data_IF_894174221834
#
_entry.id   IF_894174221834
#
_cell.length_a   1.000
_cell.length_b   1.000
_cell.length_c   1.000
_cell.angle_alpha   90.00
_cell.angle_beta   90.00
_cell.angle_gamma   90.00
#
_symmetry.space_group_name_H-M   'P 1'
#
loop_
_entity.id
_entity.type
_entity.pdbx_description
1 polymer ?
#
# COMPACT_ATOMS: atom_id res chain seq x y z
N UNK A 1 -2.46 15.53 26.55
CA UNK A 1 -2.65 14.11 26.54
C UNK A 1 -3.62 13.92 24.93
N UNK A 2 -2.68 14.42 23.59
CA UNK A 2 -3.56 14.50 22.59
C UNK A 2 -3.63 13.30 21.81
N UNK A 3 -5.13 12.76 21.78
CA UNK A 3 -5.06 11.37 20.39
C UNK A 3 -4.76 12.14 19.37
N UNK A 4 -3.81 11.81 19.30
CA UNK A 4 -3.17 11.93 17.52
C UNK A 4 -4.29 10.74 16.85
N UNK A 5 -5.29 11.36 16.05
CA UNK A 5 -6.04 10.81 14.91
C UNK A 5 -5.48 10.59 13.94
N UNK A 6 -4.11 9.99 14.01
CA UNK A 6 -2.76 9.88 12.96
C UNK A 6 -3.91 9.15 11.21
N UNK A 7 -4.88 8.58 11.84
CA UNK A 7 -6.02 8.13 10.81
C UNK A 7 -6.61 9.28 10.01
N UNK A 8 -6.62 10.40 10.88
CA UNK A 8 -7.31 11.75 10.06
C UNK A 8 -7.24 12.07 9.15
N UNK A 9 -5.64 12.33 8.52
CA UNK A 9 -5.60 12.82 7.25
C UNK A 9 -6.07 11.80 5.71
N UNK A 10 -6.13 10.55 6.22
CA UNK A 10 -6.72 9.78 5.38
C UNK A 10 -7.93 9.19 5.46
N UNK A 11 -8.92 9.50 6.40
CA UNK A 11 -10.25 8.89 7.21
C UNK A 11 -11.16 10.60 6.72
N UNK A 12 -10.47 11.56 7.00
CA UNK A 12 -11.01 13.12 7.12
C UNK A 12 -11.37 13.75 5.71
N UNK A 13 -9.96 13.80 4.78
CA UNK A 13 -10.27 14.09 3.87
C UNK A 13 -11.47 13.08 2.56
N UNK A 14 -11.51 11.80 2.12
CA UNK A 14 -12.24 10.79 1.77
C UNK A 14 -13.67 11.01 2.10
N UNK A 15 -13.77 10.93 3.88
CA UNK A 15 -14.64 10.28 4.31
C UNK A 15 -15.69 11.77 4.24
N UNK A 16 -15.12 13.15 4.23
CA UNK A 16 -15.86 14.47 4.16
C UNK A 16 -16.21 14.52 2.65
N UNK A 17 -15.06 14.33 2.05
CA UNK A 17 -15.67 14.66 0.24
C UNK A 17 -17.17 13.47 0.09
N UNK A 18 -17.02 12.27 0.68
CA UNK A 18 -18.66 11.51 0.41
C UNK A 18 -19.38 12.07 0.89
N UNK A 19 -19.56 13.31 2.31
CA UNK A 19 -20.72 13.22 3.16
C UNK A 19 -21.25 14.54 2.34
N UNK A 20 -19.78 15.28 1.70
CA UNK A 20 -20.29 16.32 1.32
C UNK A 20 -21.08 16.20 -0.08
N UNK A 21 -21.19 15.11 -1.15
CA UNK A 21 -21.79 14.47 -2.50
C UNK A 21 -23.14 14.76 -1.81
N UNK A 22 -23.54 13.74 -0.16
CA UNK A 22 -24.87 13.60 -0.48
C UNK A 22 -25.82 15.08 0.11
N UNK A 23 -25.28 16.07 -0.27
CA UNK A 23 -25.84 17.47 0.23
C UNK A 23 -25.56 18.84 -1.45
N UNK A 24 -25.13 17.61 -2.28
CA UNK A 24 -24.67 18.50 -3.92
C UNK A 24 -26.01 18.57 -4.61
N UNK A 25 -27.13 19.49 -4.75
CA UNK A 25 -28.17 19.87 -5.68
C UNK A 25 -27.78 19.75 -7.14
N UNK A 26 -28.83 19.27 -8.21
CA UNK A 26 -28.93 18.89 -9.18
C UNK A 26 -28.64 20.71 -9.84
N UNK A 27 -27.24 21.05 -10.40
CA UNK A 27 -27.02 21.98 -11.06
C UNK A 27 -25.72 21.86 -12.05
N UNK A 28 -25.97 21.91 -13.55
CA UNK A 28 -24.93 21.41 -14.17
C UNK A 28 -24.63 22.43 -15.10
N UNK A 29 -23.55 23.57 -14.71
CA UNK A 29 -23.06 24.35 -15.22
C UNK A 29 -21.47 24.29 -14.79
N UNK A 30 -20.88 23.77 -15.37
CA UNK A 30 -19.21 23.46 -14.46
C UNK A 30 -18.30 24.24 -16.04
N UNK A 31 -16.80 24.98 -15.25
CA UNK A 31 -16.28 26.00 -15.48
C UNK A 31 -15.26 26.18 -16.94
N UNK A 32 -15.38 27.24 -17.72
CA UNK A 32 -14.16 27.83 -18.20
C UNK A 32 -13.03 27.63 -18.27
N UNK A 33 -12.97 26.22 -18.46
CA UNK A 33 -11.40 26.22 -19.30
C UNK A 33 -11.53 25.59 -20.73
N UNK A 34 -10.34 25.62 -21.53
CA UNK A 34 -10.83 24.91 -22.83
C UNK A 34 -10.25 24.03 -23.31
N UNK A 35 -10.27 22.72 -22.21
CA UNK A 35 -10.28 21.53 -22.20
C UNK A 35 -10.84 21.21 -20.82
N UNK A 36 -12.53 21.38 -21.07
CA UNK A 36 -13.19 20.88 -19.37
C UNK A 36 -12.08 19.45 -18.81
N UNK A 37 -12.36 18.95 -17.71
CA UNK A 37 -12.28 17.83 -16.94
C UNK A 37 -13.05 16.76 -17.34
N UNK A 38 -12.84 15.49 -18.47
CA UNK A 38 -13.49 14.81 -19.19
C UNK A 38 -13.65 13.51 -17.83
N UNK A 39 -14.61 13.37 -16.70
CA UNK A 39 -15.10 12.93 -15.78
C UNK A 39 -15.73 11.41 -16.95
N UNK A 40 -15.90 11.22 -18.12
CA UNK A 40 -16.16 10.06 -18.85
C UNK A 40 -14.63 9.43 -18.87
N UNK A 41 -14.09 10.11 -19.28
CA UNK A 41 -12.32 9.53 -19.46
C UNK A 41 -11.57 9.02 -18.38
N UNK A 42 -12.14 9.83 -17.39
CA UNK A 42 -11.34 9.90 -15.92
C UNK A 42 -11.99 8.32 -15.38
N UNK A 43 -13.30 7.96 -15.61
CA UNK A 43 -14.10 7.04 -15.11
C UNK A 43 -13.46 5.68 -16.02
N UNK A 44 -13.45 5.58 -16.88
CA UNK A 44 -12.78 4.83 -17.95
C UNK A 44 -11.24 3.87 -17.66
N UNK A 45 -10.74 5.11 -17.00
CA UNK A 45 -8.98 4.97 -17.07
C UNK A 45 -8.81 4.34 -15.52
N UNK A 46 -9.82 4.74 -14.33
CA UNK A 46 -9.64 3.98 -13.03
C UNK A 46 -10.87 2.92 -13.22
N UNK A 47 -11.55 2.81 -13.71
CA UNK A 47 -12.21 1.64 -14.38
C UNK A 47 -11.26 0.05 -14.81
N UNK A 48 -10.10 0.89 -15.65
CA UNK A 48 -8.97 0.02 -15.84
C UNK A 48 -7.73 -0.57 -14.89
N UNK A 49 -7.96 0.65 -14.00
CA UNK A 49 -7.20 0.09 -12.91
C UNK A 49 -8.22 -0.97 -12.29
N UNK A 50 -8.80 -0.61 -11.47
CA UNK A 50 -9.31 -1.87 -10.56
C UNK A 50 -9.87 -3.13 -11.63
N UNK A 51 -10.40 -3.30 -13.06
CA UNK A 51 -10.27 -4.60 -13.48
C UNK A 51 -9.15 -5.13 -13.72
N UNK A 52 -7.76 -4.69 -13.53
CA UNK A 52 -6.85 -5.06 -13.08
C UNK A 52 -6.12 -5.89 -11.75
N UNK A 53 -6.78 -5.01 -10.76
CA UNK A 53 -7.11 -5.92 -9.62
C UNK A 53 -7.39 -6.84 -9.75
N UNK A 54 -9.27 -6.74 -9.85
CA UNK A 54 -10.39 -7.61 -9.98
C UNK A 54 -9.52 -9.15 -10.98
N UNK A 55 -9.12 -8.94 -11.81
CA UNK A 55 -8.66 -9.75 -12.61
C UNK A 55 -7.43 -10.67 -11.95
N UNK A 56 -6.74 -10.15 -10.71
CA UNK A 56 -5.96 -10.98 -10.26
C UNK A 56 -6.06 -11.04 -8.73
N UNK A 57 -7.69 -10.82 -8.47
CA UNK A 57 -8.48 -11.63 -6.84
C UNK A 57 -8.29 -12.89 -6.62
N UNK A 58 -7.92 -13.96 -7.75
CA UNK A 58 -7.66 -15.42 -7.55
C UNK A 58 -5.98 -15.18 -6.85
N UNK A 59 -4.90 -14.69 -7.37
CA UNK A 59 -3.71 -14.53 -6.56
C UNK A 59 -3.69 -13.84 -5.05
N UNK A 60 -4.65 -13.02 -4.98
CA UNK A 60 -4.96 -12.71 -3.46
C UNK A 60 -5.55 -14.14 -2.88
N UNK A 61 -6.28 -14.36 -3.50
CA UNK A 61 -6.82 -16.03 -2.11
C UNK A 61 -6.55 -16.89 -2.26
N UNK A 62 -5.05 -16.88 -3.31
CA UNK A 62 -4.50 -18.19 -2.80
C UNK A 62 -3.37 -18.03 -2.14
N UNK A 63 -3.14 -16.69 -1.99
CA UNK A 63 -1.97 -16.50 -1.03
C UNK A 63 -2.69 -16.28 0.11
N UNK A 64 -3.98 -16.03 0.33
CA UNK A 64 -4.53 -16.16 1.79
C UNK A 64 -4.82 -17.41 2.49
N UNK A 65 -4.31 -18.44 1.65
CA UNK A 65 -3.92 -19.96 2.56
C UNK A 65 -2.92 -20.38 2.49
N UNK A 66 -1.91 -19.55 1.45
CA UNK A 66 -0.35 -19.59 1.90
C UNK A 66 0.07 -18.73 3.29
N UNK A 67 -0.80 -18.13 3.55
CA UNK A 67 0.08 -17.30 4.91
C UNK A 67 -0.24 -17.62 6.24
N UNK A 68 -1.15 -18.47 6.10
CA UNK A 68 -0.84 -19.25 7.75
C UNK A 68 0.48 -20.13 7.78
N UNK A 69 0.78 -20.51 7.19
CA UNK A 69 2.59 -21.31 7.10
C UNK A 69 3.20 -20.32 7.10
N UNK A 70 2.94 -19.15 6.66
CA UNK A 70 4.07 -18.03 6.89
C UNK A 70 4.24 -17.16 8.35
N UNK A 71 2.94 -17.62 8.89
CA UNK A 71 2.65 -16.83 9.97
C UNK A 71 2.66 -17.86 11.30
N UNK A 72 3.25 -18.60 10.96
CA UNK A 72 3.40 -20.23 12.06
C UNK A 72 4.90 -20.57 11.88
N UNK A 73 5.83 -20.04 11.03
CA UNK A 73 6.94 -20.28 10.95
C UNK A 73 7.93 -19.12 12.21
N UNK A 74 6.84 -18.35 13.13
CA UNK A 74 7.79 -18.10 14.58
C UNK A 74 8.14 -17.09 14.37
N UNK A 75 8.91 -16.39 15.92
CA UNK A 75 9.06 -15.40 15.56
C UNK A 75 10.61 -14.17 15.02
N UNK A 76 11.34 -15.63 14.72
CA UNK A 76 12.63 -14.84 13.58
C UNK A 76 11.85 -14.44 12.32
N UNK A 77 10.66 -15.32 11.62
CA UNK A 77 10.28 -15.00 10.66
C UNK A 77 9.34 -13.62 10.21
N UNK A 78 9.12 -12.96 11.02
CA UNK A 78 8.35 -11.85 11.24
C UNK A 78 9.65 -10.72 11.24
N UNK A 79 9.78 -10.00 10.03
CA UNK A 79 10.62 -9.02 9.64
C UNK A 79 9.90 -8.17 11.05
N UNK A 80 8.87 -8.15 10.68
CA UNK A 80 8.05 -6.79 11.84
C UNK A 80 8.20 -7.43 13.58
N UNK A 81 8.94 -8.49 14.05
CA UNK A 81 8.96 -8.74 15.48
C UNK A 81 10.04 -8.21 15.89
N UNK A 82 11.11 -8.06 14.94
CA UNK A 82 12.44 -7.16 14.96
C UNK A 82 12.32 -5.95 15.00
N UNK A 83 11.40 -5.36 14.54
CA UNK A 83 11.04 -3.86 14.53
C UNK A 83 9.84 -3.99 15.71
N UNK A 84 10.16 -4.13 16.81
CA UNK A 84 8.57 -4.39 17.89
C UNK A 84 7.99 -2.88 17.84
N UNK A 85 6.66 -3.55 16.80
CA UNK A 85 6.05 -2.34 16.47
C UNK A 85 5.04 -2.56 17.42
N UNK A 86 4.62 -1.64 18.75
CA UNK A 86 3.35 -1.90 19.45
C UNK A 86 2.27 -1.16 18.30
N UNK A 87 0.68 -2.24 18.53
CA UNK A 87 -0.29 -2.39 17.68
C UNK A 87 -0.84 -0.65 17.88
N UNK A 88 0.04 0.05 17.47
CA UNK A 88 -0.65 1.56 17.16
C UNK A 88 -0.10 1.88 15.67
N UNK A 89 -0.61 2.69 15.17
CA UNK A 89 0.25 3.60 13.80
C UNK A 89 1.37 3.42 14.38
N UNK A 90 2.48 3.15 13.43
CA UNK A 90 3.74 3.03 13.38
C UNK A 90 4.83 4.54 13.58
N UNK A 91 3.96 5.23 14.14
CA UNK A 91 4.37 7.02 14.66
C UNK A 91 4.48 6.44 15.71
N UNK A 92 3.32 6.08 17.00
CA UNK A 92 3.05 6.55 18.04
C UNK A 92 4.71 5.16 18.73
N UNK A 93 4.35 4.48 18.24
CA UNK A 93 5.83 2.81 18.74
C UNK A 93 6.91 3.10 18.59
N UNK A 94 7.66 4.38 17.13
CA UNK A 94 8.90 4.71 17.54
C UNK A 94 9.21 5.63 18.28
N UNK A 95 8.19 6.91 18.75
CA UNK A 95 8.06 8.00 18.99
C UNK A 95 8.25 7.47 21.20
N UNK A 96 7.59 6.79 21.31
CA UNK A 96 7.77 5.68 22.77
C UNK A 96 9.17 5.20 22.56
N UNK A 97 9.43 4.27 21.61
CA UNK A 97 10.30 2.74 21.70
C UNK A 97 12.11 4.09 21.71
N UNK A 98 12.32 5.20 20.77
CA UNK A 98 12.96 6.01 21.04
C UNK A 98 13.78 6.53 22.65
N UNK A 99 12.62 6.42 23.29
CA UNK A 99 13.51 6.27 24.68
C UNK A 99 13.68 5.03 25.71
N UNK A 100 13.75 3.96 25.11
CA UNK A 100 13.96 2.59 25.45
C UNK A 100 15.01 1.57 24.11
N UNK A 101 16.22 2.31 24.76
CA UNK A 101 17.70 1.43 24.18
C UNK A 101 16.91 0.62 22.96
N UNK A 102 17.36 1.38 21.91
CA UNK A 102 17.49 0.51 20.71
C UNK A 102 18.95 0.16 20.47
N UNK A 103 19.17 -0.95 21.10
CA UNK A 103 20.59 -1.65 21.21
C UNK A 103 21.10 -2.05 19.74
N UNK A 104 21.90 -1.12 19.51
CA UNK A 104 22.84 -1.62 17.84
C UNK A 104 23.07 -2.90 17.79
N UNK A 105 22.68 -3.77 17.22
CA UNK A 105 22.68 -5.23 17.25
C UNK A 105 22.03 -5.46 15.66
N UNK A 106 22.61 -5.02 14.96
CA UNK A 106 22.79 -5.88 13.49
C UNK A 106 22.84 -7.43 13.66
N UNK A 107 22.29 -8.11 14.12
CA UNK A 107 22.56 -10.05 14.20
C UNK A 107 21.80 -10.22 13.03
N UNK A 108 22.85 -10.25 12.29
CA UNK A 108 22.52 -11.00 10.57
C UNK A 108 21.87 -12.50 11.26
N UNK A 109 21.07 -12.44 11.56
CA UNK A 109 20.28 -13.42 11.69
C UNK A 109 18.97 -13.97 10.54
N UNK A 110 19.27 -15.24 10.02
CA UNK A 110 18.03 -15.69 9.15
C UNK A 110 16.87 -15.18 9.20
N UNK A 111 16.35 -14.63 8.11
CA UNK A 111 14.71 -14.37 8.19
C UNK A 111 14.26 -15.31 8.46
N UNK A 112 14.50 -16.17 7.65
CA UNK A 112 13.35 -18.03 7.72
C UNK A 112 14.43 -18.90 8.85
N UNK A 113 13.24 -19.32 9.58
CA UNK A 113 13.97 -20.63 10.59
C UNK A 113 14.99 -21.61 9.56
N UNK A 114 15.98 -21.88 10.27
CA UNK A 114 16.69 -23.27 9.69
C UNK A 114 16.39 -24.45 9.11
N UNK A 115 15.03 -24.74 9.71
CA UNK A 115 14.39 -26.16 9.74
C UNK A 115 13.14 -25.50 8.78
N UNK A 116 12.79 -24.79 7.77
CA UNK A 116 12.40 -24.32 6.64
C UNK A 116 12.98 -24.67 5.76
N UNK A 117 14.22 -24.61 5.53
CA UNK A 117 14.86 -24.04 4.18
C UNK A 117 14.83 -25.57 3.42
N UNK A 118 15.07 -25.27 1.77
CA UNK A 118 14.96 -26.51 1.34
C UNK A 118 13.52 -26.89 1.50
N UNK A 119 12.38 -26.33 2.39
CA UNK A 119 11.36 -27.35 2.66
C UNK A 119 10.34 -27.12 1.82
N UNK A 120 9.30 -28.04 1.36
CA UNK A 120 8.06 -28.00 0.22
C UNK A 120 6.79 -28.63 1.59
N UNK A 121 6.52 -27.52 1.16
CA UNK A 121 4.53 -28.05 2.00
C UNK A 121 3.58 -28.25 1.06
N UNK A 122 3.01 -29.21 1.61
CA UNK A 122 1.58 -29.68 1.08
C UNK A 122 0.41 -29.59 1.74
N UNK A 123 -0.46 -29.18 0.83
CA UNK A 123 -1.94 -29.42 1.36
C UNK A 123 -1.95 -30.89 1.92
N UNK A 124 -2.48 -31.50 3.47
CA UNK A 124 -3.04 -32.13 3.88
C UNK A 124 -4.67 -32.31 4.61
N UNK A 125 -4.88 -33.26 3.36
CA UNK A 125 -6.66 -33.31 3.92
C UNK A 125 -7.02 -34.03 5.14
N UNK A 126 -6.07 -34.64 5.72
CA UNK A 126 -6.01 -35.29 6.97
C UNK A 126 -6.26 -34.38 8.45
N UNK A 127 -4.85 -33.61 8.25
CA UNK A 127 -4.39 -32.42 9.04
C UNK A 127 -5.42 -31.31 8.60
N UNK A 128 -6.19 -31.42 7.68
CA UNK A 128 -6.39 -29.87 7.42
C UNK A 128 -5.99 -28.72 6.98
N UNK A 129 -4.60 -28.93 6.77
CA UNK A 129 -3.44 -27.82 7.22
C UNK A 129 -2.08 -28.35 5.99
N UNK A 130 -1.23 -27.27 5.60
CA UNK A 130 -0.24 -27.14 4.95
C UNK A 130 1.02 -28.26 5.89
N UNK A 131 1.40 -29.08 5.31
CA UNK A 131 2.49 -30.15 5.87
C UNK A 131 3.69 -30.19 5.06
N UNK A 132 4.75 -29.97 5.96
CA UNK A 132 6.29 -30.19 5.16
C UNK A 132 6.27 -32.03 5.05
N UNK A 133 6.54 -31.78 3.58
CA UNK A 133 6.78 -33.05 2.86
C UNK A 133 8.38 -32.84 2.36
N UNK A 134 8.91 -34.20 1.69
CA UNK A 134 10.24 -34.41 1.34
C UNK A 134 10.57 -34.29 -0.10
N UNK A 135 9.15 -33.38 -0.67
CA UNK A 135 9.19 -32.76 -2.07
C UNK A 135 10.42 -31.92 -2.40
N UNK A 136 11.01 -32.50 -3.60
CA UNK A 136 12.28 -31.76 -3.78
C UNK A 136 11.66 -30.24 -4.68
N UNK A 137 12.73 -29.33 -4.65
CA UNK A 137 12.32 -28.14 -5.30
C UNK A 137 11.98 -26.69 -4.70
N UNK A 138 12.27 -26.69 -3.48
CA UNK A 138 12.10 -25.71 -2.61
C UNK A 138 13.61 -25.21 -3.16
N UNK A 139 13.86 -23.84 -2.40
CA UNK A 139 14.58 -23.35 -2.81
C UNK A 139 15.86 -23.11 -1.39
N UNK A 140 16.81 -23.39 -1.58
CA UNK A 140 17.57 -24.15 -0.40
C UNK A 140 18.33 -22.88 0.50
N UNK A 141 17.76 -21.56 0.35
CA UNK A 141 17.91 -20.10 1.37
C UNK A 141 16.22 -20.04 1.24
N UNK A 142 15.55 -21.20 1.14
CA UNK A 142 13.72 -20.39 1.02
C UNK A 142 12.96 -21.90 1.85
N UNK A 143 11.99 -21.43 1.30
CA UNK A 143 10.80 -22.77 1.48
C UNK A 143 9.36 -22.23 0.07
N UNK A 144 9.11 -24.08 -0.19
CA UNK A 144 7.47 -23.68 -1.32
C UNK A 144 6.69 -24.05 -0.81
N UNK A 145 5.73 -23.15 -1.01
CA UNK A 145 4.17 -23.71 -0.55
C UNK A 145 3.35 -24.07 -1.56
N UNK A 146 3.01 -25.50 -2.08
CA UNK A 146 2.06 -26.12 -3.21
C UNK A 146 0.72 -25.22 -3.27
N UNK A 147 0.18 -24.79 -4.06
CA UNK A 147 -0.59 -23.94 -4.40
C UNK A 147 -1.54 -24.88 -5.13
N UNK A 148 -3.22 -25.07 -4.67
CA UNK A 148 -4.03 -25.93 -5.52
C UNK A 148 -5.54 -25.10 -6.00
N UNK A 149 -6.20 -25.65 -6.72
CA UNK A 149 -7.36 -25.38 -7.01
C UNK A 149 -8.24 -26.49 -5.85
N UNK A 150 -9.11 -25.23 -5.27
CA UNK A 150 -9.85 -25.70 -3.84
C UNK A 150 -11.52 -25.65 -4.54
N UNK A 151 -11.58 -25.64 -5.82
CA UNK A 151 -13.28 -25.94 -5.99
C UNK A 151 -13.59 -27.05 -6.82
N UNK A 152 -12.07 -28.33 -6.58
CA UNK A 152 -12.48 -29.87 -7.38
C UNK A 152 -11.90 -30.10 -5.84
N UNK A 153 -12.50 -31.71 -5.82
CA UNK A 153 -12.01 -33.00 -5.05
C UNK A 153 -11.75 -34.07 -5.58
N UNK A 154 -10.16 -34.58 -5.25
CA UNK A 154 -9.51 -33.42 -4.73
C UNK A 154 -8.67 -32.51 -5.18
N UNK A 155 -7.95 -31.89 -4.02
CA UNK A 155 -7.81 -30.72 -4.82
C UNK A 155 -6.92 -30.65 -6.09
N UNK A 156 -6.86 -29.98 -6.87
CA UNK A 156 -5.68 -30.21 -7.83
C UNK A 156 -4.88 -29.15 -7.28
N UNK A 157 -3.12 -29.58 -7.78
CA UNK A 157 -2.19 -28.97 -7.98
C UNK A 157 -2.74 -27.89 -9.23
N UNK A 158 -2.03 -26.68 -9.38
CA UNK A 158 -2.05 -25.18 -9.74
C UNK A 158 -0.79 -24.64 -9.89
N UNK A 159 0.10 -24.64 -8.73
CA UNK A 159 0.84 -24.24 -8.69
C UNK A 159 1.85 -24.14 -7.40
N UNK A 160 3.18 -23.13 -7.28
CA UNK A 160 3.54 -23.09 -5.79
C UNK A 160 3.91 -21.68 -5.96
N UNK A 161 3.93 -21.41 -4.29
CA UNK A 161 4.78 -19.54 -4.10
C UNK A 161 5.94 -20.11 -3.08
N UNK A 162 6.79 -19.85 -3.81
CA UNK A 162 8.42 -19.88 -3.04
C UNK A 162 8.47 -18.47 -2.46
N UNK A 163 9.68 -18.49 -0.90
CA UNK A 163 9.76 -17.16 -0.17
C UNK A 163 11.29 -18.05 0.23
N UNK A 164 11.64 -16.59 -0.27
CA UNK A 164 13.52 -17.14 -0.44
C UNK A 164 13.73 -15.85 0.70
N UNK A 165 14.78 -15.95 1.44
CA UNK A 165 15.76 -15.01 2.26
C UNK A 165 17.16 -14.43 1.20
N UNK A 166 16.93 -13.16 0.85
CA UNK A 166 17.73 -12.79 0.18
C UNK A 166 18.68 -11.44 1.18
N UNK A 167 18.57 -12.07 1.80
CA UNK A 167 19.32 -10.62 3.55
C UNK A 167 20.57 -10.59 2.93
N UNK A 168 21.17 -9.83 3.10
CA UNK A 168 22.43 -9.42 3.35
C UNK A 168 23.36 -8.53 4.32
N UNK A 169 24.37 -8.31 4.24
CA UNK A 169 24.99 -7.27 5.38
C UNK A 169 24.06 -5.75 5.59
N UNK A 170 23.80 -5.43 4.50
CA UNK A 170 22.92 -3.87 4.15
C UNK A 170 21.60 -4.03 4.46
N UNK A 171 20.86 -5.09 4.22
CA UNK A 171 19.81 -4.72 4.54
C UNK A 171 19.05 -6.30 4.54
N UNK A 172 17.75 -6.88 5.41
CA UNK A 172 17.15 -8.11 5.44
C UNK A 172 16.35 -7.59 4.09
N UNK A 173 16.40 -8.93 3.59
CA UNK A 173 15.30 -8.94 1.86
C UNK A 173 14.82 -10.55 1.94
N UNK A 174 13.13 -10.23 1.65
CA UNK A 174 12.62 -11.13 1.33
C UNK A 174 11.79 -11.36 0.15
N UNK A 175 12.14 -12.55 -0.78
CA UNK A 175 11.86 -12.65 -1.95
C UNK A 175 10.23 -13.19 -2.06
N UNK A 176 9.23 -13.24 -2.68
CA UNK A 176 7.67 -14.40 -3.13
C UNK A 176 7.76 -14.28 -4.54
N UNK A 177 7.67 -15.62 -4.80
CA UNK A 177 7.32 -15.61 -6.26
C UNK A 177 6.51 -16.67 -6.55
N UNK A 178 5.51 -16.33 -7.20
CA UNK A 178 4.06 -17.38 -7.40
C UNK A 178 4.21 -17.77 -8.45
N UNK A 179 4.22 -18.92 -9.31
CA UNK A 179 3.95 -19.70 -10.57
C UNK A 179 2.48 -20.17 -10.41
N UNK A 180 1.43 -20.11 -11.25
CA UNK A 180 0.11 -20.57 -11.46
C UNK A 180 -0.32 -20.92 -12.62
N UNK A 181 -0.49 -22.04 -13.05
CA UNK A 181 -0.79 -22.40 -14.63
C UNK A 181 0.45 -22.18 -15.32
N UNK A 182 1.80 -22.30 -14.96
CA UNK A 182 2.70 -22.29 -15.72
C UNK A 182 3.13 -21.22 -15.85
N UNK A 183 2.77 -20.12 -15.28
CA UNK A 183 3.41 -18.68 -15.30
C UNK A 183 3.24 -17.84 -13.82
N UNK A 184 3.95 -17.15 -14.00
CA UNK A 184 4.46 -16.04 -13.02
C UNK A 184 3.95 -15.39 -12.73
N UNK A 185 2.46 -15.58 -11.64
CA UNK A 185 1.58 -14.66 -11.35
C UNK A 185 1.77 -13.25 -10.37
N UNK A 186 2.88 -13.27 -9.29
CA UNK A 186 3.14 -12.60 -8.68
C UNK A 186 4.58 -12.73 -8.11
N UNK A 187 5.46 -11.93 -8.53
CA UNK A 187 7.14 -11.76 -8.08
C UNK A 187 7.59 -10.44 -7.34
N UNK A 188 7.70 -10.49 -5.98
CA UNK A 188 8.15 -9.25 -5.49
C UNK A 188 9.16 -9.75 -4.68
N UNK A 189 9.87 -8.16 -4.12
CA UNK A 189 10.79 -7.80 -2.79
C UNK A 189 10.53 -7.53 -2.05
N UNK A 190 10.62 -7.77 -0.67
CA UNK A 190 10.41 -7.00 0.52
C UNK A 190 11.44 -6.74 1.14
N UNK A 191 12.40 -5.44 1.14
CA UNK A 191 13.02 -4.91 1.89
C UNK A 191 13.26 -4.32 3.16
N UNK A 192 14.04 -4.39 3.89
CA UNK A 192 13.92 -3.54 5.45
C UNK A 192 15.69 -3.24 5.59
N UNK A 193 15.67 -1.86 6.05
CA UNK A 193 16.91 -1.38 6.21
C UNK A 193 16.41 -0.70 7.75
N UNK A 194 17.50 -0.76 8.43
CA UNK A 194 17.49 -0.13 10.05
C UNK A 194 18.92 0.20 10.41
N UNK A 195 18.98 1.78 10.96
CA UNK A 195 20.27 2.79 11.44
C UNK A 195 19.74 2.95 12.77
N UNK A 196 20.14 3.18 13.80
CA UNK A 196 20.32 3.94 14.82
C UNK A 196 19.32 4.79 15.34
N UNK A 197 18.99 5.65 14.24
CA UNK A 197 17.91 6.85 14.15
C UNK A 197 16.99 7.02 12.67
N UNK A 198 17.21 5.74 12.22
CA UNK A 198 16.64 5.55 10.58
C UNK A 198 15.94 4.46 11.13
N UNK A 199 14.69 3.91 9.78
CA UNK A 199 14.73 2.53 9.17
C UNK A 199 13.77 2.67 8.38
N UNK A 200 14.01 2.01 7.35
CA UNK A 200 12.97 1.82 5.45
C UNK A 200 12.48 0.58 5.24
N UNK A 201 11.33 0.65 4.94
CA UNK A 201 10.37 -0.91 4.53
C UNK A 201 10.04 -0.49 3.17
N UNK A 202 10.65 -1.23 1.89
CA UNK A 202 10.22 -1.34 0.81
C UNK A 202 9.40 -2.43 0.18
N UNK A 203 8.56 -2.08 -0.38
CA UNK A 203 8.60 -3.85 -1.49
C UNK A 203 8.26 -3.02 -3.11
N UNK A 204 8.59 -4.17 -3.52
CA UNK A 204 8.84 -3.73 -5.09
C UNK A 204 8.93 -4.97 -5.69
N UNK A 205 7.54 -4.99 -6.88
CA UNK A 205 7.30 -6.08 -7.73
C UNK A 205 6.35 -5.82 -9.05
N UNK A 206 5.72 -7.37 -9.13
CA UNK A 206 4.14 -6.92 -10.11
C UNK A 206 3.28 -8.49 -9.57
N UNK A 207 2.33 -8.28 -10.07
CA UNK A 207 1.09 -9.16 -10.32
C UNK A 207 -0.09 -9.17 -11.66
N UNK A 208 0.30 -10.25 -12.49
CA UNK A 208 -0.54 -10.73 -13.91
C UNK A 208 -1.82 -11.59 -13.62
N UNK A 209 -2.75 -11.46 -14.70
CA UNK A 209 -3.45 -12.01 -14.73
C UNK A 209 -2.79 -13.12 -16.30
N UNK A 210 -1.60 -12.76 -16.74
CA UNK A 210 -1.42 -13.52 -18.01
C UNK A 210 -1.50 -12.26 -18.86
N UNK A 211 -2.66 -11.83 -18.84
CA UNK A 211 -2.74 -10.65 -20.11
C UNK A 211 -2.62 -9.34 -19.26
N UNK A 212 -2.60 -8.97 -18.07
CA UNK A 212 -2.31 -7.57 -17.67
C UNK A 212 -1.53 -7.73 -16.42
N UNK A 213 -0.47 -6.96 -16.46
CA UNK A 213 0.41 -6.85 -15.41
C UNK A 213 0.49 -5.36 -14.75
N UNK A 214 0.22 -5.81 -13.62
CA UNK A 214 0.18 -4.61 -12.15
C UNK A 214 1.76 -4.73 -11.75
N UNK A 215 2.57 -3.75 -11.82
CA UNK A 215 3.99 -3.00 -11.42
C UNK A 215 3.62 -2.53 -10.56
N UNK A 216 4.54 -2.58 -9.16
CA UNK A 216 3.98 -1.28 -7.88
C UNK A 216 5.00 -1.47 -7.09
N UNK A 217 5.42 -0.72 -6.63
CA UNK A 217 6.30 0.07 -5.40
C UNK A 217 5.78 0.34 -4.11
N UNK A 218 6.03 0.12 -3.49
CA UNK A 218 5.83 0.75 -1.75
C UNK A 218 6.63 1.15 -0.93
N UNK A 219 6.83 1.92 0.01
CA UNK A 219 8.18 2.70 0.61
C UNK A 219 7.03 3.14 2.04
N UNK A 220 8.13 2.63 2.79
CA UNK A 220 8.10 3.67 4.20
C UNK A 220 9.43 3.83 5.09
N UNK A 221 9.32 5.17 5.04
CA UNK A 221 10.73 5.79 5.92
C UNK A 221 10.11 6.47 7.09
N UNK A 222 11.35 5.93 7.97
CA UNK A 222 11.13 7.27 9.31
C UNK A 222 12.74 7.33 9.50
N UNK A 223 13.18 8.83 9.75
CA UNK A 223 14.08 9.67 10.31
C UNK A 223 13.95 9.97 11.73
N UNK A 224 14.57 10.01 12.47
CA UNK A 224 14.88 10.68 13.66
C UNK A 224 15.97 11.43 13.71
N UNK A 225 15.96 12.94 14.02
CA UNK A 225 16.61 14.22 14.41
C UNK A 225 16.40 14.08 15.63
N UNK A 226 17.79 15.25 16.11
CA UNK A 226 17.44 15.58 17.20
C UNK A 226 16.51 16.61 17.49
N UNK A 227 15.86 17.36 16.82
CA UNK A 227 14.96 18.12 16.58
C UNK A 227 13.32 17.36 16.67
N UNK A 228 13.17 16.22 16.12
CA UNK A 228 11.89 15.90 15.80
C UNK A 228 12.12 14.11 15.10
N UNK A 229 11.26 14.16 13.94
CA UNK A 229 11.43 12.70 13.17
C UNK A 229 10.47 13.37 11.89
N UNK A 230 11.03 12.69 11.11
CA UNK A 230 10.14 12.57 9.69
C UNK A 230 9.75 10.97 9.17
N UNK A 231 8.66 10.93 8.48
CA UNK A 231 7.82 9.97 8.16
C UNK A 231 7.88 10.20 6.86
N UNK A 232 8.23 9.40 5.59
CA UNK A 232 7.34 9.39 4.35
C UNK A 232 6.87 8.19 4.11
N UNK A 233 6.12 8.12 2.96
CA UNK A 233 5.56 7.05 2.67
C UNK A 233 4.58 7.16 0.72
N UNK A 234 5.80 6.19 0.45
CA UNK A 234 6.12 6.45 -0.75
C UNK A 234 5.04 5.14 -1.67
N UNK A 235 4.48 5.23 -3.07
CA UNK A 235 3.52 4.06 -3.24
C UNK A 235 3.34 4.55 -4.64
N UNK A 236 3.60 3.40 -5.55
CA UNK A 236 2.99 3.40 -7.18
C UNK A 236 2.69 2.34 -7.77
N UNK A 237 1.68 2.45 -8.77
CA UNK A 237 1.26 1.71 -9.64
C UNK A 237 1.16 1.74 -11.11
N UNK A 238 1.51 0.55 -11.72
CA UNK A 238 1.45 0.93 -12.96
C UNK A 238 0.77 -0.08 -14.26
N UNK A 239 0.45 0.01 -15.01
CA UNK A 239 -0.54 -1.42 -15.92
C UNK A 239 0.47 -1.59 -16.93
N UNK A 240 1.55 -2.40 -16.91
CA UNK A 240 2.51 -2.99 -18.12
C UNK A 240 2.32 -2.54 -19.54
N UNK A 241 2.67 -2.07 -19.91
CA UNK A 241 2.58 -1.17 -21.27
C UNK A 241 1.34 -0.99 -21.63
N UNK A 242 0.30 0.11 -20.55
CA UNK A 242 -0.27 1.19 -20.98
C UNK A 242 0.26 2.38 -20.20
N UNK A 243 -0.51 3.00 -20.97
CA UNK A 243 0.18 4.67 -20.04
C UNK A 243 -0.57 4.82 -19.24
N UNK A 244 -0.81 4.05 -18.20
CA UNK A 244 -1.48 4.28 -17.22
C UNK A 244 -0.69 4.11 -15.58
N UNK A 245 -0.22 4.93 -14.76
CA UNK A 245 0.32 4.89 -13.41
C UNK A 245 -0.39 5.42 -12.28
N UNK A 246 -0.02 5.20 -11.01
CA UNK A 246 -1.20 5.98 -10.21
C UNK A 246 0.45 5.87 -9.05
N UNK A 247 0.21 7.35 -8.39
CA UNK A 247 2.03 7.41 -7.49
C UNK A 247 1.13 8.14 -6.48
N UNK A 248 1.10 8.20 -5.30
CA UNK A 248 0.72 8.60 -3.73
C UNK A 248 2.26 8.77 -3.00
N UNK A 249 2.71 10.18 -2.65
CA UNK A 249 3.68 10.49 -1.65
C UNK A 249 3.06 10.96 -0.18
N UNK A 250 3.45 10.73 0.68
CA UNK A 250 2.92 11.73 1.93
C UNK A 250 4.38 12.20 2.69
N UNK A 251 4.47 13.01 3.50
CA UNK A 251 5.73 13.05 4.31
C UNK A 251 4.99 13.94 5.71
N UNK A 252 5.59 13.12 6.52
CA UNK A 252 5.00 13.65 7.75
C UNK A 252 6.09 14.52 8.71
N UNK A 253 6.22 15.69 9.20
CA UNK A 253 7.35 15.98 10.22
C UNK A 253 6.55 16.03 11.43
N UNK A 254 7.81 15.77 12.62
CA UNK A 254 7.21 15.44 13.85
C UNK A 254 7.98 16.49 14.60
N UNK A 255 7.82 17.65 14.88
CA UNK A 255 9.15 18.20 15.70
C UNK A 255 8.02 19.24 16.77
N UNK A 256 8.53 20.49 17.21
CA UNK A 256 7.54 21.01 17.94
C UNK A 256 6.29 21.20 17.13
N UNK A 257 6.17 21.35 16.53
CA UNK A 257 4.58 21.16 15.35
C UNK A 257 4.48 20.19 14.12
N UNK A 258 3.53 19.79 14.20
CA UNK A 258 3.05 18.71 13.00
C UNK A 258 3.20 19.43 11.81
N UNK A 259 3.84 18.72 10.76
CA UNK A 259 3.20 19.05 9.37
C UNK A 259 3.13 18.21 8.45
N UNK A 260 2.62 18.15 7.44
CA UNK A 260 2.07 17.28 6.35
C UNK A 260 1.77 17.68 5.10
N UNK A 261 2.14 16.73 4.24
CA UNK A 261 2.04 16.92 2.38
C UNK A 261 2.07 15.60 2.08
N UNK A 262 1.00 15.61 1.24
CA UNK A 262 0.91 14.44 1.02
C UNK A 262 0.75 15.08 -0.85
N UNK A 263 1.24 14.00 -1.88
CA UNK A 263 0.94 14.33 -3.25
C UNK A 263 0.54 13.09 -3.94
N UNK A 264 -0.51 13.07 -4.87
CA UNK A 264 -0.87 11.92 -5.65
C UNK A 264 -1.21 12.34 -6.55
N UNK A 265 -0.87 11.52 -7.81
CA UNK A 265 -0.62 11.45 -9.48
C UNK A 265 -1.11 10.40 -9.76
N UNK A 266 -2.10 10.83 -11.04
CA UNK A 266 -2.70 10.04 -12.08
C UNK A 266 -2.73 9.78 -12.79
N UNK A 267 -1.72 9.58 -14.09
CA UNK A 267 -1.53 9.44 -15.48
C UNK A 267 -2.31 8.37 -15.90
N UNK A 268 -3.03 8.72 -17.05
CA UNK A 268 -3.37 8.43 -18.14
C UNK A 268 -2.82 8.76 -19.87
N UNK A 269 -2.01 7.92 -20.52
CA UNK A 269 -1.69 8.66 -21.77
C UNK A 269 -1.33 10.31 -21.74
N UNK A 270 -1.83 11.15 -22.43
CA UNK A 270 -1.78 12.69 -22.06
C UNK A 270 -2.09 12.80 -20.92
N UNK A 271 -3.14 12.81 -20.25
CA UNK A 271 -3.85 13.35 -19.06
C UNK A 271 -3.37 12.92 -17.50
N UNK A 272 -2.87 13.99 -17.04
CA UNK A 272 -2.52 13.40 -15.40
C UNK A 272 -3.38 14.77 -14.79
N UNK A 273 -3.95 13.73 -13.75
CA UNK A 273 -4.48 14.30 -12.36
C UNK A 273 -3.19 14.43 -10.93
N UNK A 274 -3.33 15.55 -10.30
CA UNK A 274 -2.46 15.75 -9.20
C UNK A 274 -3.38 16.37 -8.08
N UNK A 275 -3.70 15.65 -7.20
CA UNK A 275 -3.81 16.53 -5.72
C UNK A 275 -2.61 16.43 -5.00
N UNK A 276 -2.17 17.21 -4.70
CA UNK A 276 -1.37 17.96 -3.62
C UNK A 276 -2.40 18.70 -2.35
N UNK A 277 -2.05 18.11 -1.27
CA UNK A 277 -1.88 18.85 -0.06
C UNK A 277 -0.79 19.02 0.77
N UNK A 278 -0.96 19.85 1.87
CA UNK A 278 -0.40 20.35 2.78
C UNK A 278 -1.20 20.81 4.04
N UNK A 279 -0.65 20.39 5.18
CA UNK A 279 -1.35 20.75 6.62
C UNK A 279 0.27 21.67 7.37
N UNK A 280 -0.25 22.51 7.72
CA UNK A 280 0.81 23.53 8.49
C UNK A 280 1.06 23.25 9.98
N UNK A 281 1.97 24.20 10.31
CA UNK A 281 2.02 24.47 12.05
C UNK A 281 1.04 24.79 12.87
N UNK A 282 -0.03 25.07 12.63
CA UNK A 282 -1.24 25.79 12.92
C UNK A 282 -2.59 24.59 12.68
N UNK A 283 -2.41 23.34 12.08
CA UNK A 283 -3.16 22.94 11.52
C UNK A 283 -3.82 23.25 10.33
N UNK A 284 -3.74 24.34 9.73
CA UNK A 284 -4.57 24.86 8.53
C UNK A 284 -4.07 24.24 7.62
N UNK A 285 -5.22 23.50 6.67
CA UNK A 285 -4.91 22.17 5.50
C UNK A 285 -5.02 23.47 4.25
N UNK A 286 -4.00 23.25 3.51
CA UNK A 286 -4.17 23.87 2.06
C UNK A 286 -3.64 22.38 0.97
N UNK A 287 -4.91 22.70 -0.14
CA UNK A 287 -4.68 21.80 -1.23
C UNK A 287 -4.86 22.22 -2.67
N UNK A 288 -4.92 21.15 -3.72
CA UNK A 288 -5.09 21.54 -4.82
C UNK A 288 -5.55 20.40 -5.52
N UNK A 289 -6.15 20.02 -6.51
CA UNK A 289 -6.76 19.28 -7.31
C UNK A 289 -6.20 19.73 -8.96
N UNK A 290 -5.20 19.45 -9.54
CA UNK A 290 -5.30 20.01 -11.11
C UNK A 290 -5.23 18.66 -12.45
N UNK A 291 -6.12 19.00 -13.40
CA UNK A 291 -6.35 18.33 -14.32
C UNK A 291 -5.50 18.73 -15.49
N UNK A 292 -4.14 17.87 -15.86
CA UNK A 292 -3.44 18.85 -17.00
C UNK A 292 -2.46 20.31 -16.76
N UNK A 293 -2.46 20.09 -15.47
CA UNK A 293 -1.99 21.39 -15.42
C UNK A 293 -2.72 22.52 -15.11
N UNK A 294 -4.14 22.05 -14.85
CA UNK A 294 -4.94 23.23 -14.72
C UNK A 294 -6.05 23.10 -13.47
N UNK A 295 -5.74 24.36 -12.19
CA UNK A 295 -6.76 24.05 -11.25
C UNK A 295 -8.03 23.70 -11.82
N UNK A 296 -8.58 22.23 -10.77
CA UNK A 296 -10.26 22.09 -10.71
C UNK A 296 -10.81 22.28 -9.70
N UNK A 297 -10.05 22.21 -8.75
CA UNK A 297 -9.83 21.89 -7.15
C UNK A 297 -9.11 22.87 -6.34
N UNK A 298 -9.51 23.33 -5.23
CA UNK A 298 -9.00 23.69 -3.66
C UNK A 298 -9.35 23.17 -2.82
N UNK A 299 -8.56 23.02 -2.03
CA UNK A 299 -8.87 22.56 -0.87
C UNK A 299 -8.47 23.13 0.46
N UNK A 300 -9.12 23.82 1.22
CA UNK A 300 -8.94 24.33 2.83
C UNK A 300 -9.61 23.92 3.63
N UNK A 301 -8.46 24.31 4.82
CA UNK A 301 -9.24 23.97 6.18
C UNK A 301 -9.01 24.67 7.28
N UNK A 302 -9.41 24.54 8.57
CA UNK A 302 -8.74 24.91 9.42
C UNK A 302 -8.83 23.91 10.80
N UNK A 303 -7.74 23.53 11.70
CA UNK A 303 -8.23 23.07 12.94
C UNK A 303 -8.88 21.42 12.91
N UNK A 304 -10.02 21.49 13.46
CA UNK A 304 -10.73 20.45 13.73
C UNK A 304 -11.95 20.85 12.74
N UNK A 305 -12.37 21.57 11.71
CA UNK A 305 -13.29 21.81 11.24
C UNK A 305 -13.19 21.23 9.86
N UNK A 306 -14.72 20.50 9.49
CA UNK A 306 -14.06 19.89 8.17
C UNK A 306 -13.58 20.61 6.88
N UNK A 307 -13.07 20.19 6.11
CA UNK A 307 -12.55 20.54 4.53
C UNK A 307 -13.43 21.32 3.89
N UNK A 308 -12.95 22.08 3.22
CA UNK A 308 -13.79 23.23 2.46
C UNK A 308 -13.03 22.43 1.02
N UNK A 309 -14.31 21.98 0.27
CA UNK A 309 -13.66 21.62 -1.36
C UNK A 309 -14.54 22.55 -2.05
N UNK A 310 -13.75 23.55 -3.39
CA UNK A 310 -14.15 24.59 -4.00
C UNK A 310 -13.35 24.78 -5.69
N UNK A 311 -14.47 24.82 -6.48
CA UNK A 311 -13.88 25.05 -7.71
C UNK A 311 -12.79 26.30 -8.05
N UNK A 312 -11.95 26.05 -8.75
CA UNK A 312 -10.82 27.39 -9.10
C UNK A 312 -10.91 28.73 -8.74
N UNK A 313 -12.20 29.50 -9.02
CA UNK A 313 -12.84 30.06 -8.77
C UNK A 313 -13.53 30.73 -7.35
N UNK A 314 -13.75 29.66 -6.34
CA UNK A 314 -14.26 29.45 -5.08
C UNK A 314 -15.82 29.05 -4.82
N UNK A 315 -15.98 28.86 -6.25
CA UNK A 315 -17.77 28.48 -6.63
C UNK A 315 -17.68 27.03 -5.72
N UNK A 316 -18.89 26.54 -5.53
CA UNK A 316 -19.23 24.76 -5.00
C UNK A 316 -18.75 24.19 -6.65
N UNK A 317 -18.70 23.01 -6.13
CA UNK A 317 -18.60 21.61 -7.27
C UNK A 317 -19.60 21.23 -7.57
N UNK A 318 -20.16 21.06 -8.82
CA UNK A 318 -21.01 20.15 -8.99
C UNK A 318 -20.91 18.68 -8.70
N UNK A 319 -22.20 18.03 -9.05
CA UNK A 319 -21.91 16.92 -8.30
C UNK A 319 -21.21 15.98 -9.19
N UNK A 320 -21.37 15.86 -10.13
CA UNK A 320 -20.49 14.70 -11.09
C UNK A 320 -18.94 15.43 -10.72
N UNK A 321 -18.23 16.82 -10.94
CA UNK A 321 -17.10 16.83 -10.65
C UNK A 321 -16.41 16.37 -9.02
N UNK A 322 -17.80 16.50 -8.28
CA UNK A 322 -17.09 16.08 -6.45
C UNK A 322 -17.34 14.31 -6.87
N UNK A 323 -18.21 13.92 -7.17
CA UNK A 323 -17.92 12.22 -7.37
C UNK A 323 -16.69 11.80 -8.59
N UNK A 324 -16.68 12.15 -9.42
CA UNK A 324 -15.56 11.71 -10.45
C UNK A 324 -14.16 11.99 -9.33
N UNK A 325 -13.87 13.07 -8.59
CA UNK A 325 -13.11 12.79 -7.48
C UNK A 325 -12.88 12.44 -6.23
N UNK A 326 -14.19 11.59 -5.64
CA UNK A 326 -13.98 11.15 -4.90
C UNK A 326 -13.71 9.80 -5.40
N UNK A 327 -14.60 9.31 -6.30
CA UNK A 327 -14.09 7.70 -6.83
C UNK A 327 -12.20 7.77 -7.67
N UNK A 328 -11.91 8.90 -7.58
CA UNK A 328 -10.38 8.87 -7.55
C UNK A 328 -9.36 8.82 -6.35
N UNK A 329 -10.04 9.04 -5.14
CA UNK A 329 -9.18 9.05 -3.80
C UNK A 329 -9.89 7.59 -3.34
N UNK A 330 -11.02 7.03 -3.51
CA UNK A 330 -11.32 5.23 -3.13
C UNK A 330 -10.55 4.65 -4.08
N UNK A 331 -9.77 5.05 -5.30
CA UNK A 331 -9.18 3.75 -6.36
C UNK A 331 -7.66 3.90 -5.08
N UNK A 332 -7.05 5.02 -4.80
CA UNK A 332 -5.95 5.23 -4.37
C UNK A 332 -5.73 4.33 -2.98
N UNK A 333 -6.83 4.44 -1.95
CA UNK A 333 -7.04 4.09 -1.33
C UNK A 333 -7.27 2.38 -0.82
N UNK A 334 -8.16 1.74 -1.53
CA UNK A 334 -8.55 0.61 -2.20
C UNK A 334 -7.12 -0.30 -3.00
N UNK A 335 -6.54 0.18 -3.68
CA UNK A 335 -5.37 -0.19 -4.20
C UNK A 335 -4.12 -0.41 -3.71
N UNK A 336 -3.71 0.74 -2.32
CA UNK A 336 -2.99 0.72 -1.37
C UNK A 336 -3.47 -0.60 -0.21
N UNK A 337 -4.85 -0.49 0.29
CA UNK A 337 -4.94 -1.32 1.25
C UNK A 337 -5.04 -3.13 0.55
N UNK A 338 -5.71 -3.46 -0.45
CA UNK A 338 -5.47 -4.49 -1.48
C UNK A 338 -3.53 -4.52 -1.44
N UNK A 339 -2.97 -3.78 -1.60
CA UNK A 339 -1.98 -4.31 -1.87
C UNK A 339 -0.97 -4.58 -0.17
N UNK A 340 -1.50 -4.02 1.20
CA UNK A 340 -1.08 -3.83 2.38
C UNK A 340 -1.60 -4.77 2.82
N UNK A 341 -2.62 -5.66 2.80
CA UNK A 341 -3.85 -6.12 2.97
C UNK A 341 -2.72 -7.96 2.64
N UNK A 342 -2.54 -7.84 1.08
CA UNK A 342 -2.65 -9.01 0.40
C UNK A 342 -0.96 -9.33 0.26
N UNK A 343 -0.25 -8.36 -0.01
CA UNK A 343 0.92 -8.90 -0.31
C UNK A 343 2.39 -8.11 0.84
N UNK A 344 1.77 -7.15 1.61
CA UNK A 344 2.60 -6.87 3.00
C UNK A 344 2.38 -8.17 4.13
N UNK A 345 3.22 -8.95 3.33
CA UNK A 345 3.46 -10.09 4.06
C UNK A 345 3.58 -10.29 5.80
N UNK A 346 3.31 -9.03 6.19
CA UNK A 346 4.52 -8.38 7.77
C UNK A 346 3.02 -8.07 8.39
N UNK A 347 2.09 -7.46 8.29
CA UNK A 347 0.81 -6.53 8.67
C UNK A 347 -0.06 -6.94 9.71
N UNK A 348 -0.47 -8.01 9.59
CA UNK A 348 -1.61 -8.89 9.69
C UNK A 348 -2.10 -8.46 11.33
N UNK A 349 -0.97 -7.66 12.35
CA UNK A 349 -2.19 -6.96 13.10
C UNK A 349 -2.33 -5.98 13.35
N UNK A 350 -2.98 -5.54 12.27
CA UNK A 350 -3.33 -4.16 11.74
C UNK A 350 -4.92 -4.14 11.43
N UNK A 351 -5.39 -5.46 11.66
CA UNK A 351 -7.22 -5.43 11.81
C UNK A 351 -7.67 -4.92 12.60
#
# INVERSE_FOLDING_TARGET
MVKLEFVGLRAIAVASLIAFLAGCSDGATGPGSNDPFDVQQSNQDFGAVQAAFDANVDVADDMSFVMPVLENLGPPARLLDRVKIPSEPVVLGMARTARMTMGSASLVLPLLPGDVLGVTFEWSDLESAYVPTARTGAPTNGLRVIVYDRTVTPFDEVGFVDVTDESDPAADRLHVHMEKDGLTRLDYTVALTQSTSSASAAISGFITDGLQRVDFEVSESAEQTASGATIEVGYSLSLAGQPLSVSFTSTVNIGEFITAGLTTTFVNGANTLVLDMSQDAAGTLDGTVTWNGDVVMTITGSGEAEPIFLGPEGEELTVAEAQAIAEMFELTEEGLFFLLANLAFLGSGLA
#
